data_IF_345839253071
#
_entry.id   IF_345839253071
#
_cell.length_a   1.000
_cell.length_b   1.000
_cell.length_c   1.000
_cell.angle_alpha   90.00
_cell.angle_beta   90.00
_cell.angle_gamma   90.00
#
_symmetry.space_group_name_H-M   'P 1'
#
loop_
_entity.id
_entity.type
_entity.pdbx_description
1 polymer ?
#
# COMPACT_ATOMS: atom_id res chain seq x y z
N UNK A 1 -39.83 -54.90 -31.87
CA UNK A 1 -38.69 -54.51 -31.91
C UNK A 1 -37.99 -52.81 -31.32
N UNK A 2 -37.32 -52.60 -30.52
CA UNK A 2 -36.59 -51.41 -29.79
C UNK A 2 -36.51 -50.48 -30.74
N UNK A 3 -36.88 -49.17 -30.54
CA UNK A 3 -36.05 -47.68 -31.42
C UNK A 3 -35.78 -46.69 -29.90
N UNK A 4 -35.44 -46.62 -29.16
CA UNK A 4 -35.10 -45.95 -28.05
C UNK A 4 -34.45 -44.46 -28.56
N UNK A 5 -34.68 -43.12 -28.29
CA UNK A 5 -34.22 -41.58 -28.55
C UNK A 5 -33.76 -40.98 -26.95
N UNK A 6 -32.62 -40.98 -26.88
CA UNK A 6 -32.22 -40.19 -25.73
C UNK A 6 -32.09 -38.85 -26.10
N UNK A 7 -32.30 -37.72 -25.86
CA UNK A 7 -32.03 -36.23 -25.51
C UNK A 7 -30.67 -36.07 -24.61
N UNK A 8 -29.51 -35.56 -25.23
CA UNK A 8 -28.59 -35.47 -24.32
C UNK A 8 -28.75 -34.15 -24.46
N UNK A 9 -27.85 -33.59 -23.01
CA UNK A 9 -27.88 -32.38 -22.01
C UNK A 9 -26.37 -31.80 -23.08
N UNK A 10 -26.25 -30.73 -23.06
CA UNK A 10 -25.65 -30.09 -23.66
C UNK A 10 -25.25 -28.67 -22.99
N UNK A 11 -24.10 -28.83 -21.90
CA UNK A 11 -23.62 -28.13 -21.05
C UNK A 11 -22.46 -27.55 -21.40
N UNK A 12 -22.77 -25.66 -21.61
CA UNK A 12 -21.36 -24.71 -21.95
C UNK A 12 -20.48 -24.30 -21.18
N UNK A 13 -19.11 -25.25 -20.72
CA UNK A 13 -18.41 -24.34 -20.10
C UNK A 13 -17.81 -23.31 -20.74
N UNK A 14 -18.07 -22.30 -19.65
CA UNK A 14 -17.36 -20.58 -20.16
C UNK A 14 -15.95 -20.90 -19.68
N UNK A 15 -15.31 -21.14 -20.82
CA UNK A 15 -13.50 -21.19 -20.24
C UNK A 15 -13.13 -19.41 -20.17
N UNK A 16 -13.00 -18.97 -18.85
CA UNK A 16 -12.14 -18.10 -18.48
C UNK A 16 -10.71 -17.95 -18.80
N UNK A 17 -10.80 -17.19 -19.96
CA UNK A 17 -9.02 -17.26 -20.46
C UNK A 17 -8.45 -16.37 -18.96
N UNK A 18 -7.75 -16.43 -17.91
CA UNK A 18 -7.18 -15.87 -17.79
C UNK A 18 -5.70 -15.14 -19.12
N UNK A 19 -6.36 -13.72 -18.68
CA UNK A 19 -4.71 -13.37 -19.62
C UNK A 19 -3.86 -13.14 -18.57
N UNK A 20 -3.05 -13.69 -18.84
CA UNK A 20 -1.62 -12.99 -18.08
C UNK A 20 -1.72 -11.20 -18.18
N UNK A 21 -1.34 -10.57 -17.06
CA UNK A 21 -1.52 -9.50 -16.44
C UNK A 21 0.30 -9.34 -17.26
N UNK A 22 0.68 -8.32 -17.93
CA UNK A 22 1.86 -8.94 -18.50
C UNK A 22 1.96 -7.35 -17.54
N UNK A 23 2.99 -8.06 -16.80
CA UNK A 23 3.94 -7.25 -15.63
C UNK A 23 4.56 -6.41 -16.20
N UNK A 24 4.76 -5.39 -15.92
CA UNK A 24 5.17 -4.16 -16.09
C UNK A 24 6.68 -4.52 -15.58
N UNK A 25 7.80 -4.69 -16.78
CA UNK A 25 9.10 -4.94 -16.10
C UNK A 25 9.69 -3.64 -15.53
N UNK A 26 9.87 -3.61 -14.43
CA UNK A 26 10.61 -2.51 -13.77
C UNK A 26 10.69 -0.80 -14.36
N UNK A 27 10.10 -0.13 -13.71
CA UNK A 27 10.09 1.22 -14.67
C UNK A 27 11.03 1.79 -13.73
N UNK A 28 11.87 2.54 -14.65
CA UNK A 28 12.66 3.47 -14.45
C UNK A 28 12.72 4.15 -12.93
N UNK A 29 14.33 3.89 -12.92
CA UNK A 29 14.41 4.37 -11.20
C UNK A 29 14.62 5.47 -10.85
N UNK A 30 13.53 6.52 -10.49
CA UNK A 30 13.58 7.61 -9.61
C UNK A 30 14.67 7.00 -8.22
N UNK A 31 15.37 7.91 -7.67
CA UNK A 31 16.10 7.50 -7.01
C UNK A 31 15.26 6.83 -5.35
N UNK A 32 15.39 5.71 -4.58
CA UNK A 32 14.64 5.55 -3.65
C UNK A 32 14.33 6.97 -2.75
N UNK A 33 13.07 6.97 -2.05
CA UNK A 33 12.94 8.16 -1.34
C UNK A 33 12.03 7.80 0.01
N UNK A 34 11.67 8.38 1.34
CA UNK A 34 11.54 7.97 2.13
C UNK A 34 10.13 8.84 2.28
N UNK A 35 9.19 8.50 2.81
CA UNK A 35 7.76 9.03 2.82
C UNK A 35 7.33 9.34 4.25
N UNK A 36 7.07 10.72 4.75
CA UNK A 36 6.61 10.79 5.81
C UNK A 36 5.41 11.94 6.21
N UNK A 37 4.47 11.80 7.46
CA UNK A 37 3.99 12.49 7.62
C UNK A 37 4.04 14.12 7.57
N UNK A 38 3.79 14.86 7.20
CA UNK A 38 4.05 16.46 6.97
C UNK A 38 2.34 16.96 7.28
N UNK A 39 2.45 18.37 7.28
CA UNK A 39 1.19 18.91 6.85
C UNK A 39 0.27 18.99 8.57
N UNK A 40 -0.89 19.77 8.66
CA UNK A 40 -1.22 19.55 9.43
C UNK A 40 -1.65 21.37 10.13
N UNK A 41 -2.05 21.91 11.42
CA UNK A 41 -2.48 23.09 12.08
C UNK A 41 -1.09 23.42 12.58
N UNK A 42 -0.44 24.09 12.15
CA UNK A 42 1.23 24.42 12.78
C UNK A 42 1.07 24.70 14.22
N UNK A 43 -0.41 25.41 14.71
CA UNK A 43 -0.44 25.46 15.97
C UNK A 43 -0.82 24.43 16.93
N UNK A 44 -1.27 23.53 16.11
CA UNK A 44 -1.94 21.87 16.59
C UNK A 44 -0.94 20.51 16.28
N UNK A 45 0.03 20.29 15.43
CA UNK A 45 0.47 19.81 15.05
C UNK A 45 0.15 17.51 15.09
N UNK A 46 -0.14 17.06 14.40
CA UNK A 46 -0.78 15.93 14.76
C UNK A 46 0.30 15.13 15.19
N UNK A 47 -0.29 13.92 16.33
CA UNK A 47 1.37 13.39 17.62
C UNK A 47 2.01 12.74 16.42
N UNK A 48 1.80 12.40 14.82
CA UNK A 48 2.63 11.66 14.40
C UNK A 48 3.31 12.61 13.28
N UNK A 49 3.38 14.01 13.27
CA UNK A 49 3.95 14.74 12.44
C UNK A 49 5.43 14.23 12.32
N UNK A 50 6.20 14.42 11.43
CA UNK A 50 7.39 13.74 11.09
C UNK A 50 8.22 12.26 11.02
N UNK A 51 6.73 11.50 11.54
CA UNK A 51 7.20 9.95 11.28
C UNK A 51 6.78 9.60 9.75
N UNK A 52 7.47 8.34 9.54
CA UNK A 52 8.15 7.79 8.01
C UNK A 52 7.16 6.93 8.50
N UNK A 53 6.46 6.82 7.10
CA UNK A 53 5.31 5.55 6.55
C UNK A 53 6.69 4.25 6.93
N UNK A 54 6.13 3.30 7.41
CA UNK A 54 6.54 2.01 7.63
C UNK A 54 5.81 0.68 6.83
N UNK A 55 6.56 0.05 6.60
CA UNK A 55 5.69 -1.53 6.26
C UNK A 55 5.47 -2.48 6.76
N UNK A 56 4.49 -2.77 7.23
CA UNK A 56 4.21 -3.72 8.80
C UNK A 56 3.09 -4.57 8.57
N UNK A 57 3.41 -6.14 8.24
CA UNK A 57 2.30 -7.03 8.54
C UNK A 57 1.25 -6.86 7.45
N UNK A 58 1.58 -6.38 6.11
CA UNK A 58 0.91 -6.13 5.10
C UNK A 58 0.11 -4.72 4.68
N UNK A 59 0.51 -3.80 5.72
CA UNK A 59 0.02 -2.10 5.88
C UNK A 59 0.33 -1.22 6.12
N UNK A 60 0.90 -0.27 5.22
CA UNK A 60 1.22 1.13 5.90
C UNK A 60 0.78 1.49 7.14
N UNK A 61 2.22 2.26 7.97
CA UNK A 61 1.79 2.40 9.69
C UNK A 61 2.80 4.07 9.53
N UNK A 62 2.45 4.37 10.35
CA UNK A 62 3.08 5.77 11.36
C UNK A 62 3.46 5.07 12.47
N UNK A 63 4.36 5.13 13.15
CA UNK A 63 5.35 5.27 14.87
C UNK A 63 5.00 3.55 14.68
N UNK A 64 5.08 2.77 13.79
CA UNK A 64 5.25 1.11 13.72
C UNK A 64 6.62 0.97 13.62
N UNK A 65 7.66 -0.21 13.99
CA UNK A 65 8.57 -0.91 13.59
C UNK A 65 7.96 -1.52 11.81
N UNK A 66 9.08 -1.56 11.32
CA UNK A 66 8.67 -2.26 9.86
C UNK A 66 8.40 -3.27 9.80
N UNK A 67 7.68 -4.40 9.42
CA UNK A 67 8.31 -5.69 9.53
C UNK A 67 8.61 -6.52 8.27
N UNK A 68 9.69 -7.70 8.36
CA UNK A 68 10.38 -8.17 6.80
C UNK A 68 10.09 -9.83 7.64
N UNK A 69 9.09 -10.30 6.39
CA UNK A 69 9.00 -11.78 6.36
C UNK A 69 10.09 -12.13 4.82
N UNK A 70 11.01 -12.75 5.55
CA UNK A 70 11.44 -13.28 4.37
C UNK A 70 11.47 -14.88 4.11
N UNK A 71 10.22 -15.36 3.82
CA UNK A 71 10.20 -16.95 3.78
C UNK A 71 10.75 -17.67 2.60
N UNK A 72 11.42 -16.49 1.41
CA UNK A 72 11.82 -17.16 0.01
C UNK A 72 12.75 -17.26 0.24
N UNK A 73 13.42 -18.41 0.26
CA UNK A 73 15.08 -18.98 0.25
C UNK A 73 15.96 -18.66 -1.08
N UNK A 74 14.94 -18.67 -2.20
CA UNK A 74 15.89 -18.09 -3.31
C UNK A 74 15.86 -16.19 -3.28
N UNK A 75 15.70 -15.92 -2.32
CA UNK A 75 15.56 -14.60 -1.97
C UNK A 75 16.92 -13.97 -1.37
N UNK A 76 17.87 -12.73 -1.89
CA UNK A 76 18.69 -12.12 -0.57
C UNK A 76 17.96 -11.63 0.36
N UNK A 77 17.86 -11.45 1.54
CA UNK A 77 17.21 -11.27 2.30
C UNK A 77 18.19 -10.20 3.02
N UNK A 78 18.45 -9.16 2.96
CA UNK A 78 18.67 -8.15 3.65
C UNK A 78 17.93 -7.73 4.68
N UNK A 79 17.80 -7.79 5.54
CA UNK A 79 16.90 -6.72 6.74
C UNK A 79 17.17 -5.37 6.38
N UNK A 80 16.43 -4.41 5.98
CA UNK A 80 16.72 -2.95 6.02
C UNK A 80 17.80 -2.48 7.30
N UNK A 81 19.17 -1.46 6.82
CA UNK A 81 19.36 -1.48 7.76
C UNK A 81 19.29 0.20 8.83
N UNK A 82 18.31 0.17 8.29
CA UNK A 82 17.19 1.45 8.85
C UNK A 82 15.73 1.53 9.00
N UNK A 83 15.15 1.32 10.44
CA UNK A 83 13.88 1.21 10.34
C UNK A 83 12.68 2.19 9.53
N UNK A 84 13.21 2.36 8.42
CA UNK A 84 12.36 3.41 7.17
C UNK A 84 12.35 1.80 6.23
N UNK A 85 11.15 2.35 5.44
CA UNK A 85 10.83 1.76 4.10
C UNK A 85 11.50 2.95 2.96
N UNK A 86 11.96 2.49 2.22
CA UNK A 86 12.51 3.41 0.72
C UNK A 86 11.72 2.70 -0.64
N UNK A 87 10.95 4.02 -1.19
CA UNK A 87 10.12 3.58 -1.97
C UNK A 87 10.72 4.26 -3.20
N UNK A 88 9.91 3.45 -4.34
CA UNK A 88 9.80 4.24 -5.72
C UNK A 88 8.75 4.71 -6.16
N UNK A 89 8.20 5.82 -6.69
CA UNK A 89 7.12 6.95 -6.85
C UNK A 89 7.38 7.13 -8.13
N UNK A 90 6.12 6.80 -8.78
CA UNK A 90 6.14 6.92 -10.58
C UNK A 90 4.05 7.28 -10.10
N UNK A 91 3.53 6.53 -11.32
CA UNK A 91 1.84 6.82 -11.40
C UNK A 91 1.45 5.50 -10.40
N UNK A 92 2.53 4.75 -10.06
CA UNK A 92 2.59 3.71 -8.90
C UNK A 92 3.95 3.65 -7.87
N UNK A 93 3.60 2.92 -6.70
CA UNK A 93 4.53 2.99 -5.54
C UNK A 93 5.04 1.64 -5.53
N UNK A 94 6.45 1.50 -5.21
CA UNK A 94 7.07 0.02 -5.51
C UNK A 94 7.75 0.10 -3.99
N UNK A 95 7.77 -0.86 -3.15
CA UNK A 95 8.62 -0.99 -1.57
C UNK A 95 9.91 -0.86 -1.74
N UNK A 96 10.93 -0.33 -2.07
CA UNK A 96 12.12 -0.59 -2.32
C UNK A 96 12.82 -1.37 -1.70
N UNK A 97 12.52 -2.58 -1.28
CA UNK A 97 12.87 -3.70 -0.32
C UNK A 97 12.84 -5.11 -0.86
N UNK A 98 13.12 -6.24 -0.92
CA UNK A 98 13.48 -7.33 -1.46
C UNK A 98 12.44 -7.87 -1.60
N UNK A 99 11.92 -8.22 -3.38
CA UNK A 99 10.80 -8.39 -4.08
C UNK A 99 9.76 -7.33 -4.73
N UNK A 100 10.15 -5.97 -4.49
CA UNK A 100 9.48 -5.16 -5.67
C UNK A 100 7.69 -5.15 -4.98
N UNK A 101 7.95 -5.38 -4.44
CA UNK A 101 6.48 -5.08 -3.91
C UNK A 101 5.60 -3.95 -3.81
N UNK A 102 4.02 -4.20 -4.52
CA UNK A 102 3.83 -2.88 -5.27
C UNK A 102 2.88 -2.42 -3.89
N UNK A 103 3.04 -1.31 -3.93
CA UNK A 103 1.60 -0.23 -2.99
C UNK A 103 0.39 -0.21 -3.48
N UNK A 104 -0.42 0.01 -2.47
CA UNK A 104 -1.76 0.13 -3.43
C UNK A 104 -2.68 0.39 -2.16
N UNK A 105 -3.67 1.03 -2.98
CA UNK A 105 -5.03 1.16 -1.73
C UNK A 105 -6.16 0.62 -1.68
N UNK A 106 -6.05 -0.34 -0.41
CA UNK A 106 -7.07 -1.45 -0.74
C UNK A 106 -8.68 -1.04 -0.93
N UNK A 107 -9.75 -2.20 -1.03
CA UNK A 107 -10.91 -1.43 -1.40
C UNK A 107 -11.86 -1.18 -0.42
N UNK A 108 -11.11 -0.94 1.22
CA UNK A 108 -11.89 -0.68 2.12
C UNK A 108 -10.68 0.97 2.26
N UNK A 109 -9.88 1.28 1.33
CA UNK A 109 -9.10 2.60 1.32
C UNK A 109 -7.60 2.16 2.44
N UNK A 110 -7.30 1.20 2.86
CA UNK A 110 -6.42 1.08 3.64
C UNK A 110 -5.20 0.95 2.63
N UNK A 111 -3.73 1.51 3.26
CA UNK A 111 -2.52 1.80 2.16
C UNK A 111 -1.61 0.13 1.97
N UNK A 112 -1.80 -0.41 1.37
CA UNK A 112 -1.09 -2.04 1.85
C UNK A 112 -0.42 -2.25 0.67
N UNK A 113 0.66 -3.25 0.71
CA UNK A 113 1.46 -3.80 0.05
C UNK A 113 1.49 -5.30 -0.40
N UNK A 114 1.85 -5.75 -1.44
CA UNK A 114 2.15 -7.49 -1.62
C UNK A 114 2.84 -7.72 -1.13
N UNK A 115 2.72 -9.20 -0.83
CA UNK A 115 3.75 -10.32 -0.57
C UNK A 115 4.94 -10.32 -1.65
N UNK A 116 6.19 -10.52 -1.37
CA UNK A 116 7.06 -10.57 -2.05
C UNK A 116 6.74 -11.59 -3.23
N UNK A 117 6.77 -11.65 -4.85
CA UNK A 117 7.24 -12.47 -5.40
C UNK A 117 5.79 -13.39 -6.15
N UNK A 118 4.70 -13.07 -5.30
CA UNK A 118 3.70 -13.79 -5.27
C UNK A 118 2.62 -13.06 -5.01
N UNK A 119 2.40 -11.52 -4.64
CA UNK A 119 1.59 -11.16 -3.95
C UNK A 119 0.50 -10.92 -4.83
N UNK A 120 -0.74 -11.50 -4.79
CA UNK A 120 -2.08 -10.73 -5.18
C UNK A 120 -2.68 -9.95 -4.99
N UNK A 121 -3.09 -8.20 -6.10
CA UNK A 121 -3.58 -7.32 -4.70
C UNK A 121 -5.08 -7.83 -5.43
N UNK A 122 -6.06 -7.72 -4.24
CA UNK A 122 -7.45 -7.58 -4.13
C UNK A 122 -8.22 -6.81 -5.27
N UNK A 123 -9.33 -7.54 -5.53
CA UNK A 123 -10.34 -6.57 -6.44
C UNK A 123 -10.37 -5.52 -6.00
N UNK A 124 -10.70 -3.98 -7.02
CA UNK A 124 -11.22 -3.24 -6.60
C UNK A 124 -10.19 -2.41 -5.66
N UNK A 125 -9.41 -2.63 -5.36
CA UNK A 125 -7.89 -2.11 -4.77
C UNK A 125 -7.53 -0.94 -6.40
N UNK A 126 -6.67 0.43 -5.97
CA UNK A 126 -6.09 1.14 -6.48
C UNK A 126 -4.63 0.85 -6.45
N UNK A 127 -3.81 0.55 -8.17
CA UNK A 127 -2.52 -0.04 -7.90
C UNK A 127 -2.01 1.45 -9.05
N UNK A 128 -2.67 1.87 -9.11
CA UNK A 128 -1.98 3.45 -10.38
C UNK A 128 -3.19 4.88 -9.76
N UNK A 129 -1.92 6.16 -10.53
CA UNK A 129 -3.17 7.10 -10.15
C UNK A 129 -2.20 7.67 -9.11
N UNK A 130 -1.23 7.18 -8.06
CA UNK A 130 0.04 7.84 -7.32
C UNK A 130 -0.06 9.22 -8.25
N UNK A 131 0.45 10.25 -7.19
CA UNK A 131 1.37 11.34 -8.28
C UNK A 131 2.18 12.02 -7.07
N UNK A 132 3.00 12.87 -7.66
CA UNK A 132 3.91 13.87 -6.88
C UNK A 132 2.77 15.41 -7.16
N UNK A 133 2.67 15.86 -6.14
CA UNK A 133 1.85 17.61 -6.69
C UNK A 133 3.40 18.48 -5.26
N UNK A 134 4.20 19.30 -6.47
CA UNK A 134 5.60 19.20 -5.27
C UNK A 134 6.44 18.19 -4.64
N UNK A 135 6.49 18.08 -3.59
CA UNK A 135 6.63 16.84 -2.96
C UNK A 135 6.17 16.26 -2.12
N UNK A 136 4.46 16.82 -2.39
CA UNK A 136 3.34 15.71 -1.90
C UNK A 136 2.43 14.37 -2.40
N UNK A 137 2.83 13.42 -1.70
CA UNK A 137 2.28 12.31 -2.25
C UNK A 137 0.76 12.44 -2.53
N UNK A 138 -0.25 12.00 -3.50
CA UNK A 138 -1.66 12.06 -3.18
C UNK A 138 -1.39 10.59 -4.21
N UNK A 139 -2.97 9.84 -3.93
CA UNK A 139 -3.18 8.72 -4.61
C UNK A 139 -4.77 9.20 -5.41
N UNK A 140 -4.70 9.22 -6.25
CA UNK A 140 -5.96 9.38 -7.47
C UNK A 140 -6.65 10.77 -6.45
N UNK A 141 -5.54 11.77 -6.82
CA UNK A 141 -5.77 13.32 -6.30
C UNK A 141 -5.99 13.41 -4.54
N UNK A 142 -6.15 12.21 -3.73
CA UNK A 142 -6.59 12.36 -2.95
C UNK A 142 -5.57 12.40 -1.44
N UNK A 143 -5.49 13.24 -0.58
CA UNK A 143 -4.35 12.61 0.51
C UNK A 143 -4.70 11.89 1.53
N UNK A 144 -3.81 11.75 2.33
CA UNK A 144 -3.56 10.81 3.06
C UNK A 144 -4.80 10.43 4.62
N UNK A 145 -5.13 9.83 5.30
CA UNK A 145 -5.60 9.64 6.63
C UNK A 145 -4.52 8.94 7.49
N UNK A 146 -4.15 9.02 8.66
CA UNK A 146 -3.82 8.36 9.82
C UNK A 146 -4.80 8.06 10.88
N UNK A 147 -5.35 6.64 10.42
CA UNK A 147 -6.19 6.40 12.28
C UNK A 147 -5.73 5.46 13.05
N UNK A 148 -5.73 6.14 14.11
CA UNK A 148 -4.78 5.46 15.34
C UNK A 148 -5.31 3.95 15.58
N UNK A 149 -4.50 2.96 16.33
CA UNK A 149 -4.88 1.96 16.54
C UNK A 149 -5.81 2.03 17.45
N UNK A 150 -6.01 2.83 19.36
CA UNK A 150 -6.64 2.89 19.82
C UNK A 150 -6.78 4.74 20.33
N UNK A 151 -8.24 4.63 20.94
CA UNK A 151 -8.45 6.28 20.37
C UNK A 151 -7.33 7.29 21.86
N UNK A 152 -6.92 6.62 22.86
CA UNK A 152 -6.56 7.05 23.74
C UNK A 152 -5.16 6.70 24.06
N UNK A 153 -4.81 6.40 22.71
CA UNK A 153 -2.96 5.81 22.14
C UNK A 153 -2.63 6.77 21.50
N UNK A 154 -1.46 7.44 21.57
CA UNK A 154 -0.49 8.14 20.54
C UNK A 154 0.11 7.22 19.84
N UNK A 155 -0.39 6.28 18.95
CA UNK A 155 -0.29 5.67 18.04
C UNK A 155 0.28 4.11 18.20
N UNK A 156 0.51 3.08 17.81
CA UNK A 156 0.73 3.79 15.98
C UNK A 156 -0.56 4.05 15.20
N UNK A 157 -0.44 4.43 14.02
CA UNK A 157 -1.39 4.78 13.17
C UNK A 157 -1.38 4.30 11.75
N UNK A 158 -2.68 3.31 11.81
CA UNK A 158 -2.77 2.47 10.19
C UNK A 158 -2.99 3.94 9.05
N UNK A 159 -2.37 3.78 7.81
CA UNK A 159 -2.74 4.99 6.59
C UNK A 159 -3.88 4.63 5.67
N UNK A 160 -4.22 5.33 5.59
CA UNK A 160 -5.59 4.86 4.64
C UNK A 160 -5.64 6.48 3.61
N UNK A 161 -6.25 6.10 2.28
CA UNK A 161 -6.53 7.47 1.14
C UNK A 161 -8.18 7.07 1.16
N UNK A 162 -9.09 8.16 1.18
CA UNK A 162 -10.44 8.25 1.09
C UNK A 162 -10.91 8.44 -0.30
N UNK A 163 -10.19 7.71 -1.27
CA UNK A 163 -10.97 8.10 -2.31
C UNK A 163 -11.89 7.87 -2.99
N UNK A 164 -12.87 8.87 -3.18
CA UNK A 164 -14.50 8.63 -3.33
C UNK A 164 -15.21 8.58 -2.08
N UNK A 165 -14.26 8.45 -0.80
CA UNK A 165 -15.32 8.46 0.61
C UNK A 165 -15.59 6.78 1.01
N UNK A 166 -13.89 6.06 0.51
CA UNK A 166 -14.55 4.69 0.85
C UNK A 166 -14.42 3.85 2.20
N UNK A 167 -13.97 5.02 3.20
CA UNK A 167 -13.16 4.65 4.16
C UNK A 167 -14.15 4.71 5.06
N UNK A 168 -14.79 3.69 5.69
CA UNK A 168 -16.17 3.62 6.83
C UNK A 168 -15.57 3.12 8.43
N UNK A 169 -16.54 3.87 8.94
CA UNK A 169 -16.05 3.62 10.42
C UNK A 169 -15.61 1.75 10.59
N UNK A 170 -16.55 1.20 10.30
CA UNK A 170 -15.64 -0.52 10.27
C UNK A 170 -14.33 -0.71 9.60
N UNK A 171 -13.67 0.11 8.99
CA UNK A 171 -12.66 -0.13 8.23
C UNK A 171 -11.14 0.16 8.93
N UNK A 172 -11.77 1.17 10.06
CA UNK A 172 -10.58 2.18 10.64
C UNK A 172 -10.47 1.06 12.20
N UNK A 173 -9.42 1.10 12.57
CA UNK A 173 -8.82 0.63 13.73
C UNK A 173 -9.61 0.61 15.20
N UNK A 174 -10.35 1.89 15.46
CA UNK A 174 -11.15 2.51 16.61
C UNK A 174 -12.56 1.91 16.49
N UNK A 175 -12.68 1.52 15.15
CA UNK A 175 -14.00 1.81 14.79
C UNK A 175 -14.74 2.72 14.54
N UNK A 176 -13.99 3.98 14.24
CA UNK A 176 -14.63 5.07 13.92
C UNK A 176 -13.94 6.11 13.48
N UNK A 177 -13.98 6.56 12.31
CA UNK A 177 -13.12 6.95 10.91
C UNK A 177 -12.88 8.68 11.70
N UNK A 178 -13.55 9.25 12.48
CA UNK A 178 -13.79 10.51 13.48
C UNK A 178 -12.55 10.71 13.93
N UNK A 179 -12.11 9.65 14.68
CA UNK A 179 -10.52 9.58 15.22
C UNK A 179 -9.73 9.37 14.33
N UNK A 180 -9.25 9.75 12.85
CA UNK A 180 -8.69 9.53 12.00
C UNK A 180 -8.02 11.32 11.63
N UNK A 181 -7.33 11.46 11.40
CA UNK A 181 -6.30 12.65 11.33
C UNK A 181 -5.99 12.85 9.65
N UNK A 182 -5.97 13.57 8.41
CA UNK A 182 -5.56 13.94 7.56
C UNK A 182 -4.40 14.51 7.38
N UNK A 183 -3.78 14.50 6.70
CA UNK A 183 -2.10 14.96 6.80
C UNK A 183 -1.57 14.58 5.45
N UNK A 184 -1.10 15.53 5.12
CA UNK A 184 0.18 15.67 3.71
C UNK A 184 0.82 14.24 3.94
N UNK A 185 1.22 13.34 2.90
CA UNK A 185 2.43 12.62 2.36
C UNK A 185 3.44 13.46 2.06
N UNK A 186 4.58 13.81 2.69
CA UNK A 186 5.97 14.29 1.75
C UNK A 186 6.70 13.12 1.99
N UNK A 187 7.43 13.34 0.38
CA UNK A 187 8.41 12.88 -0.18
C UNK A 187 9.75 13.50 -0.23
N UNK A 188 10.84 12.50 0.50
CA UNK A 188 12.17 13.17 1.15
C UNK A 188 13.11 12.61 0.46
N UNK A 189 13.79 12.90 -0.53
CA UNK A 189 15.40 12.28 -0.87
C UNK A 189 16.25 12.37 0.22
N UNK A 190 16.73 11.94 0.97
CA UNK A 190 17.82 11.50 1.86
C UNK A 190 18.86 11.24 0.81
N UNK A 191 20.00 11.98 0.34
CA UNK A 191 21.56 11.62 0.00
C UNK A 191 21.61 10.39 0.85
N UNK A 192 21.16 9.11 0.46
CA UNK A 192 21.87 7.91 1.31
C UNK A 192 23.11 8.34 1.65
N UNK A 193 24.00 8.43 2.87
CA UNK A 193 25.52 8.40 2.68
C UNK A 193 25.81 7.27 2.79
N UNK A 194 26.46 7.13 1.31
CA UNK A 194 27.00 5.98 0.78
C UNK A 194 28.93 5.85 1.98
N UNK A 195 28.16 5.36 2.55
CA UNK A 195 29.57 4.81 3.44
C UNK A 195 30.34 3.92 2.76
N UNK A 196 31.44 4.86 2.01
CA UNK A 196 32.72 3.85 1.71
C UNK A 196 33.21 2.91 2.64
#
# INVERSE_FOLDING_TARGET
MVFAKAATIFSLLAAVSAIPALEPRAVSATNPVFIRAGGGDPEAPAPFFGLYFSANGGYIWLGKDPSFTCDDKDLPCSQPQDARVAFRVSNYIVLDSNGGQKVYVAPNGALSFTKPTKGVVPSGSVITGFKLDGNNLLAQDTEFIACPTNKDDHGPWKVFSDIGGRVKDSDVPTKKKGDCTRFTAVVTSNKIKQYN
#
